data_IF_758872939533
#
_entry.id   IF_758872939533
#
_cell.length_a   1.000
_cell.length_b   1.000
_cell.length_c   1.000
_cell.angle_alpha   90.00
_cell.angle_beta   90.00
_cell.angle_gamma   90.00
#
_symmetry.space_group_name_H-M   'P 1'
#
loop_
_entity.id
_entity.type
_entity.pdbx_description
1 polymer ?
#
# COMPACT_ATOMS: atom_id res chain seq x y z
N UNK A 1 1.26 -4.86 -13.54
CA UNK A 1 0.12 -5.45 -13.43
C UNK A 1 -0.77 -4.88 -12.87
N UNK A 2 -2.24 -4.70 -13.44
CA UNK A 2 -2.76 -4.21 -12.47
C UNK A 2 -3.68 -4.80 -11.64
N UNK A 3 -3.65 -4.11 -10.14
CA UNK A 3 -4.26 -5.11 -9.23
C UNK A 3 -5.53 -4.52 -8.96
N UNK A 4 -6.38 -5.86 -8.58
CA UNK A 4 -7.98 -5.77 -8.93
C UNK A 4 -8.76 -5.88 -7.42
N UNK A 5 -7.50 -6.12 -6.23
CA UNK A 5 -7.87 -5.84 -5.14
C UNK A 5 -7.34 -5.76 -4.27
N UNK A 6 -7.29 -5.35 -2.95
CA UNK A 6 -6.33 -5.25 -1.79
C UNK A 6 -6.17 -6.42 -1.27
N UNK A 7 -6.61 -7.59 -1.50
CA UNK A 7 -6.22 -8.84 -1.53
C UNK A 7 -4.98 -9.28 -2.12
N UNK A 8 -4.90 -9.16 -3.50
CA UNK A 8 -3.99 -8.90 -4.26
C UNK A 8 -2.54 -8.41 -4.21
N UNK A 9 -3.46 -6.71 -3.56
CA UNK A 9 -1.67 -6.24 -3.63
C UNK A 9 -0.92 -6.70 -2.30
N UNK A 10 -1.79 -7.21 -1.10
CA UNK A 10 -1.53 -7.83 -0.08
C UNK A 10 -0.49 -8.77 -0.14
N UNK A 11 -0.85 -10.05 -1.11
CA UNK A 11 0.02 -10.76 -1.94
C UNK A 11 1.08 -10.67 -2.27
N UNK A 12 0.83 -9.24 -3.17
CA UNK A 12 2.25 -8.78 -4.02
C UNK A 12 3.07 -8.65 -2.68
N UNK A 13 2.50 -7.65 -1.64
CA UNK A 13 3.47 -7.14 -0.53
C UNK A 13 4.44 -8.35 -0.06
N UNK A 14 3.59 -9.23 0.29
CA UNK A 14 4.15 -10.82 1.14
C UNK A 14 5.10 -11.06 0.26
N UNK A 15 5.19 -11.10 -1.37
CA UNK A 15 5.85 -11.89 -2.53
C UNK A 15 7.60 -10.83 -2.08
N UNK A 16 7.11 -9.54 -2.30
CA UNK A 16 8.15 -8.77 -2.42
C UNK A 16 9.05 -8.81 -0.49
N UNK A 17 8.28 -9.31 -0.07
CA UNK A 17 8.90 -9.26 1.21
C UNK A 17 8.88 -7.68 1.94
N UNK A 18 7.80 -7.00 1.61
CA UNK A 18 7.79 -5.46 2.28
C UNK A 18 6.05 -6.08 3.08
N UNK A 19 5.86 -6.94 3.86
CA UNK A 19 4.55 -7.51 4.69
C UNK A 19 4.83 -7.98 5.73
N UNK A 20 4.57 -7.15 6.80
CA UNK A 20 4.41 -7.33 8.31
C UNK A 20 3.19 -8.25 8.66
N UNK A 21 2.97 -9.56 8.65
CA UNK A 21 1.85 -10.29 9.65
C UNK A 21 1.99 -10.02 10.68
N UNK A 22 1.23 -9.90 11.93
CA UNK A 22 1.02 -9.94 12.95
C UNK A 22 -0.39 -10.11 13.67
N UNK A 23 0.04 -11.45 14.40
CA UNK A 23 -1.35 -12.48 14.95
C UNK A 23 -1.68 -12.24 16.25
N UNK A 24 -0.94 -11.33 16.98
CA UNK A 24 -0.89 -11.34 18.57
C UNK A 24 -1.99 -10.41 18.72
N UNK A 25 -3.25 -10.29 19.60
CA UNK A 25 -4.19 -9.44 19.99
C UNK A 25 -3.73 -7.83 19.68
N UNK A 26 -4.22 -7.46 18.76
CA UNK A 26 -4.48 -5.96 18.56
C UNK A 26 -5.74 -4.76 18.80
N UNK A 27 -5.23 -3.49 19.91
CA UNK A 27 -6.50 -3.25 19.80
C UNK A 27 -6.80 -1.93 19.12
N UNK A 28 -8.10 -2.11 18.52
CA UNK A 28 -8.36 -1.14 17.57
C UNK A 28 -8.32 0.26 18.25
N UNK A 29 -8.46 0.52 19.41
CA UNK A 29 -8.24 2.00 19.85
C UNK A 29 -7.07 2.40 20.35
N UNK A 30 -6.29 3.38 18.73
CA UNK A 30 -5.42 3.71 19.52
C UNK A 30 -3.98 3.03 18.36
N UNK A 31 -3.86 1.37 18.90
CA UNK A 31 -2.95 0.67 19.43
C UNK A 31 -2.70 0.30 17.57
N UNK A 32 -3.59 -0.18 17.15
CA UNK A 32 -3.15 -0.09 15.16
C UNK A 32 -2.84 0.49 14.89
N UNK A 33 -3.68 2.20 15.09
CA UNK A 33 -2.93 3.71 14.40
C UNK A 33 -1.70 3.53 14.71
N UNK A 34 -1.04 3.34 15.82
CA UNK A 34 0.56 3.57 16.33
C UNK A 34 1.01 2.61 15.90
N UNK A 35 0.91 1.43 15.41
CA UNK A 35 1.72 0.56 14.78
C UNK A 35 1.78 1.05 13.66
N UNK A 36 0.74 1.64 12.20
CA UNK A 36 1.00 1.60 11.20
C UNK A 36 1.64 2.95 11.26
N UNK A 37 1.14 3.89 12.39
CA UNK A 37 2.07 5.52 12.11
C UNK A 37 3.68 5.09 12.39
N UNK A 38 4.49 4.39 13.31
CA UNK A 38 5.40 3.98 13.93
C UNK A 38 5.90 3.60 12.30
N UNK A 39 5.44 2.63 11.35
CA UNK A 39 5.88 1.91 10.43
C UNK A 39 5.96 2.94 9.06
N UNK A 40 5.26 3.62 9.06
CA UNK A 40 5.49 4.32 8.29
C UNK A 40 6.67 5.24 8.39
N UNK A 41 6.88 5.93 9.36
CA UNK A 41 8.16 6.57 10.25
C UNK A 41 9.15 5.85 9.81
N UNK A 42 9.48 4.53 9.96
CA UNK A 42 10.66 4.15 9.98
C UNK A 42 10.91 3.34 8.65
N UNK A 43 10.13 3.20 7.89
CA UNK A 43 9.73 2.35 6.45
C UNK A 43 9.43 1.40 6.74
N UNK A 44 8.76 0.58 7.60
CA UNK A 44 9.13 -0.73 7.54
C UNK A 44 7.94 -1.56 6.89
N UNK A 45 7.95 -2.75 7.16
CA UNK A 45 7.10 -3.61 5.85
C UNK A 45 5.93 -2.88 6.52
N UNK A 46 4.91 -3.29 5.31
CA UNK A 46 3.44 -3.07 5.97
C UNK A 46 2.81 -4.20 6.48
N UNK A 47 2.45 -3.54 8.24
CA UNK A 47 1.74 -4.25 9.21
C UNK A 47 0.32 -4.75 8.26
N UNK A 48 0.02 -5.66 8.71
CA UNK A 48 -1.30 -6.51 8.38
C UNK A 48 -1.55 -7.33 9.64
N UNK A 49 -2.41 -6.75 10.26
CA UNK A 49 -3.02 -7.45 11.88
C UNK A 49 -4.34 -8.12 11.80
N UNK A 50 -4.25 -9.27 11.97
CA UNK A 50 -5.36 -10.65 11.42
C UNK A 50 -5.56 -10.78 13.10
N UNK A 51 -5.62 -10.52 14.01
CA UNK A 51 -6.21 -10.46 15.53
C UNK A 51 -6.54 -9.07 15.98
N UNK A 52 -7.81 -8.83 15.64
CA UNK A 52 -8.28 -7.27 15.95
C UNK A 52 -8.75 -7.56 17.94
N UNK A 53 -9.06 -7.47 18.84
CA UNK A 53 -9.29 -7.67 20.19
C UNK A 53 -11.33 -7.00 19.87
N UNK A 54 -11.73 -7.71 20.75
CA UNK A 54 -13.73 -7.70 20.32
C UNK A 54 -13.89 -7.58 18.55
N UNK A 55 -13.34 -8.02 18.19
CA UNK A 55 -14.18 -7.71 16.45
C UNK A 55 -13.11 -9.12 15.39
N UNK A 56 -13.59 -10.51 16.40
CA UNK A 56 -13.41 -11.80 15.72
C UNK A 56 -13.76 -11.49 14.12
N UNK A 57 -12.65 -12.34 12.94
CA UNK A 57 -12.62 -12.42 11.88
C UNK A 57 -12.47 -11.14 11.30
N UNK A 58 -12.37 -9.73 11.55
CA UNK A 58 -11.30 -8.38 11.00
C UNK A 58 -10.17 -8.61 10.83
N UNK A 59 -9.46 -7.94 10.26
CA UNK A 59 -7.91 -8.01 9.98
C UNK A 59 -8.05 -5.99 10.02
N UNK A 60 -6.75 -5.51 9.59
CA UNK A 60 -6.15 -4.25 9.69
C UNK A 60 -5.19 -4.67 8.96
N UNK A 61 -5.25 -3.55 7.86
CA UNK A 61 -3.92 -3.54 7.08
C UNK A 61 -3.55 -1.88 6.99
N UNK A 62 -2.27 -1.15 7.33
CA UNK A 62 -1.76 0.01 7.03
C UNK A 62 -0.57 0.32 6.00
N UNK A 63 -0.59 1.71 5.66
CA UNK A 63 0.62 1.66 5.25
C UNK A 63 1.08 1.31 3.86
N UNK A 64 -0.27 1.11 3.16
CA UNK A 64 -0.30 0.27 1.67
C UNK A 64 0.33 1.78 0.64
N UNK A 65 0.38 2.79 1.11
CA UNK A 65 0.93 3.62 0.21
C UNK A 65 1.82 4.72 0.25
N UNK A 66 2.28 3.98 1.66
CA UNK A 66 3.39 4.61 2.41
C UNK A 66 4.22 3.95 1.52
N UNK A 67 5.78 4.98 2.04
CA UNK A 67 7.00 4.63 1.65
C UNK A 67 7.73 2.69 1.90
N UNK A 68 7.80 2.45 0.63
CA UNK A 68 8.36 0.74 1.03
C UNK A 68 9.47 0.77 2.03
N UNK A 69 9.75 -0.78 2.19
CA UNK A 69 10.59 -0.61 3.20
C UNK A 69 12.10 -1.46 2.56
N UNK A 70 11.87 -1.34 1.29
CA UNK A 70 12.79 -1.42 0.02
C UNK A 70 13.17 -0.09 -0.34
N UNK A 71 14.25 0.29 0.16
CA UNK A 71 15.62 1.27 0.10
C UNK A 71 15.37 1.71 -1.38
N UNK A 72 15.75 0.86 -1.84
CA UNK A 72 16.12 0.88 -3.51
C UNK A 72 14.79 1.48 -4.30
N UNK A 73 13.61 1.42 -4.08
CA UNK A 73 12.26 1.32 -4.58
C UNK A 73 11.15 2.11 -3.40
N UNK A 74 11.67 3.01 -3.05
CA UNK A 74 10.89 3.78 -1.77
C UNK A 74 9.43 3.54 -2.29
N UNK A 75 8.84 4.27 -3.27
CA UNK A 75 7.78 4.68 -3.90
C UNK A 75 7.13 2.93 -4.74
N UNK A 76 7.17 1.81 -4.65
CA UNK A 76 7.03 0.51 -5.56
C UNK A 76 5.47 0.50 -4.65
N UNK A 77 4.81 0.89 -3.74
CA UNK A 77 4.03 1.19 -3.08
C UNK A 77 2.54 1.95 -3.71
N UNK A 78 3.49 2.58 -4.33
CA UNK A 78 2.40 3.88 -4.91
C UNK A 78 2.37 3.09 -6.33
N UNK A 79 3.41 2.89 -7.24
CA UNK A 79 3.77 2.42 -8.20
C UNK A 79 2.93 1.28 -8.23
N UNK A 80 3.15 0.19 -7.30
CA UNK A 80 2.47 -0.86 -7.97
C UNK A 80 0.43 -1.13 -7.71
N UNK A 81 0.11 0.58 -6.72
CA UNK A 81 -1.11 0.80 -6.55
C UNK A 81 -1.95 1.48 -7.54
N UNK A 82 -0.89 1.94 -8.59
CA UNK A 82 -1.52 2.72 -10.03
C UNK A 82 -1.09 1.84 -11.58
N UNK A 83 -0.58 0.22 -11.38
CA UNK A 83 -0.38 -0.71 -11.83
C UNK A 83 1.02 -1.02 -12.64
N UNK A 84 1.74 0.72 -12.53
CA UNK A 84 3.03 0.37 -12.75
C UNK A 84 4.05 -0.49 -12.40
N UNK A 85 5.72 -0.60 -12.71
CA UNK A 85 6.56 -1.65 -12.37
C UNK A 85 6.94 -0.76 -10.94
N UNK A 86 7.37 -1.70 -10.34
CA UNK A 86 8.02 -1.72 -8.79
C UNK A 86 9.13 -0.45 -8.63
N UNK A 87 10.00 -0.65 -9.44
CA UNK A 87 11.30 0.57 -9.80
C UNK A 87 10.58 1.96 -10.52
N UNK A 88 9.31 2.02 -10.43
CA UNK A 88 8.75 3.52 -11.62
C UNK A 88 9.17 4.51 -10.14
N UNK A 89 10.00 5.68 -10.92
CA UNK A 89 10.23 7.08 -10.43
C UNK A 89 8.87 7.45 -9.90
N UNK A 90 9.60 9.01 -9.76
CA UNK A 90 8.70 9.57 -8.77
C UNK A 90 7.69 9.96 -10.02
N UNK A 91 8.91 10.46 -11.00
CA UNK A 91 8.12 11.11 -12.70
C UNK A 91 8.21 10.34 -13.47
N UNK A 92 8.03 9.18 -13.47
CA UNK A 92 7.28 8.28 -14.02
C UNK A 92 5.89 8.39 -13.24
N UNK A 93 5.34 8.41 -12.39
CA UNK A 93 4.53 7.97 -11.63
C UNK A 93 3.35 9.27 -12.06
N UNK A 94 3.82 10.51 -11.23
CA UNK A 94 2.98 11.91 -11.80
C UNK A 94 3.08 12.08 -13.47
N UNK A 95 3.59 11.07 -14.25
CA UNK A 95 3.80 11.17 -15.81
C UNK A 95 2.41 10.42 -15.92
N UNK A 96 2.55 9.19 -15.62
CA UNK A 96 1.31 8.48 -15.55
C UNK A 96 -0.45 9.04 -15.30
N UNK A 97 -0.12 9.68 -14.20
CA UNK A 97 -1.15 10.49 -13.76
C UNK A 97 -1.79 11.87 -14.58
N UNK A 98 -0.84 12.50 -15.23
CA UNK A 98 -1.10 13.46 -16.11
C UNK A 98 -1.80 13.15 -17.53
N UNK A 99 -0.91 11.87 -18.18
CA UNK A 99 -1.69 11.23 -19.02
C UNK A 99 -3.22 10.81 -18.89
N UNK A 100 -3.28 10.11 -17.66
CA UNK A 100 -5.11 9.75 -17.60
C UNK A 100 -5.62 11.12 -17.18
N UNK A 101 -5.06 12.06 -16.97
CA UNK A 101 -5.92 12.95 -16.81
C UNK A 101 -6.12 14.04 -18.03
N UNK A 102 -4.88 13.62 -18.62
CA UNK A 102 -5.65 14.41 -20.75
C UNK A 102 -6.54 13.53 -21.51
N UNK A 103 -6.67 12.18 -21.26
CA UNK A 103 -7.45 11.37 -21.78
C UNK A 103 -8.81 11.50 -21.54
N UNK A 104 -9.04 11.79 -20.40
CA UNK A 104 -10.49 11.79 -19.35
C UNK A 104 -11.09 13.16 -20.02
N UNK A 105 -10.23 14.59 -19.79
CA UNK A 105 -10.49 15.91 -20.66
C UNK A 105 -11.14 15.38 -22.22
N UNK A 106 -10.15 14.65 -23.05
CA UNK A 106 -10.73 14.81 -24.45
C UNK A 106 -11.80 13.98 -24.72
N UNK A 107 -12.08 12.71 -23.56
CA UNK A 107 -13.30 11.87 -23.88
C UNK A 107 -14.37 12.94 -23.16
N UNK A 108 -14.62 13.74 -22.45
CA UNK A 108 -15.72 14.85 -22.17
C UNK A 108 -15.62 15.32 -22.94
N UNK A 109 -14.89 16.20 -23.97
CA UNK A 109 -15.59 16.99 -25.12
C UNK A 109 -16.03 16.47 -26.19
N UNK A 110 -16.12 15.03 -26.24
CA UNK A 110 -16.85 14.38 -27.65
C UNK A 110 -18.14 14.10 -26.94
#
# INVERSE_FOLDING_TARGET
>A
MFLKSVREQIILLQEQGDLRVINRPVDSYLEAAAIIRRCAEIEAPVPLMTNIKDYPGCSIVGGLAALSSHAEYPLSRVAMSLGLPLTATAQDIVQYLVDGLKKHLIYREK
#
